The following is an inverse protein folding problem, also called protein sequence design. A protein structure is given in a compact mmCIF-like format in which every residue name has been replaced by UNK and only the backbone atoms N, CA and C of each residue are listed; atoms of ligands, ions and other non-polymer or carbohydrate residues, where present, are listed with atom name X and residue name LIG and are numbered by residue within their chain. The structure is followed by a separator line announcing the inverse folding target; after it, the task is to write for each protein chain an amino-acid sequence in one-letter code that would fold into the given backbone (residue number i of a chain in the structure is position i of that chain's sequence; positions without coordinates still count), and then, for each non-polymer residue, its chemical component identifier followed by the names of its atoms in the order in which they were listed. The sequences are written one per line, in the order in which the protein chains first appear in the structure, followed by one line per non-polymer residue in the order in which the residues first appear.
data_IF_422410998942
#
_entry.id   IF_422410998942
#
_cell.length_a   1.000
_cell.length_b   1.000
_cell.length_c   1.000
_cell.angle_alpha   90.00
_cell.angle_beta   90.00
_cell.angle_gamma   90.00
#
_symmetry.space_group_name_H-M   'P 1'
#
loop_
_entity.id
_entity.type
_entity.pdbx_description
1 polymer ?
#
# COMPACT_ATOMS: atom_id res chain seq x y z
N UNK A 1 31.67 -1.39 24.19
CA UNK A 1 30.97 -0.84 23.13
C UNK A 1 29.53 -0.85 23.73
N UNK A 2 28.99 0.09 23.92
CA UNK A 2 27.57 0.99 24.20
C UNK A 2 26.81 0.84 22.55
N UNK A 3 25.80 -0.31 22.82
CA UNK A 3 24.64 -0.54 22.03
C UNK A 3 23.62 -0.05 22.08
N UNK A 4 23.41 1.42 20.98
CA UNK A 4 22.24 2.03 21.02
C UNK A 4 20.48 0.98 21.26
N UNK A 5 20.39 0.82 22.60
CA UNK A 5 19.30 -0.31 23.30
C UNK A 5 18.07 0.26 22.29
N UNK A 6 17.61 1.33 21.88
CA UNK A 6 16.39 1.67 21.29
C UNK A 6 16.67 3.30 20.83
N UNK A 7 16.55 3.27 20.07
CA UNK A 7 16.03 5.18 19.43
C UNK A 7 14.68 4.97 19.20
N UNK A 8 13.90 4.89 20.24
CA UNK A 8 12.88 5.56 21.12
C UNK A 8 12.28 6.98 20.34
N UNK A 9 11.83 6.90 19.48
CA UNK A 9 10.82 8.13 19.09
C UNK A 9 9.58 8.84 19.92
N UNK A 10 9.58 8.76 21.21
CA UNK A 10 8.80 8.59 22.32
C UNK A 10 8.74 10.49 22.76
N UNK A 11 8.79 11.30 21.94
CA UNK A 11 8.48 12.94 22.24
C UNK A 11 7.91 13.43 20.94
N UNK A 12 7.78 12.71 19.96
CA UNK A 12 6.86 13.53 18.82
C UNK A 12 5.52 13.91 19.67
N UNK A 13 5.48 15.40 19.64
CA UNK A 13 3.74 15.66 19.86
C UNK A 13 3.01 15.41 19.19
N UNK A 14 2.17 14.66 18.96
CA UNK A 14 1.04 13.64 18.44
C UNK A 14 0.00 15.33 17.95
N UNK A 15 0.06 16.16 18.59
CA UNK A 15 -0.95 17.32 18.83
C UNK A 15 -0.75 17.80 17.42
N UNK A 16 0.52 17.37 16.92
CA UNK A 16 0.41 18.29 15.09
C UNK A 16 0.23 17.18 14.17
N UNK A 17 -0.54 15.71 14.30
CA UNK A 17 -0.98 15.15 12.94
C UNK A 17 -2.46 14.50 13.11
N UNK A 18 -3.36 15.68 14.16
CA UNK A 18 -4.45 14.94 14.18
C UNK A 18 -5.63 15.77 13.07
N UNK A 19 -4.90 15.04 12.01
CA UNK A 19 -6.37 15.76 10.93
C UNK A 19 -6.97 14.32 10.94
N UNK A 20 -8.22 14.82 11.24
CA UNK A 20 -9.43 14.08 11.57
C UNK A 20 -10.00 13.98 10.13
N UNK A 21 -10.15 12.91 9.41
CA UNK A 21 -10.85 12.31 7.94
C UNK A 21 -12.29 12.85 8.41
N UNK A 22 -12.77 14.10 8.45
CA UNK A 22 -14.47 14.55 7.93
C UNK A 22 -14.89 13.56 7.24
N UNK A 23 -14.56 12.42 6.68
CA UNK A 23 -16.01 11.66 5.77
C UNK A 23 -16.83 11.44 6.59
N UNK A 24 -18.36 12.04 6.04
CA UNK A 24 -19.52 11.90 6.27
C UNK A 24 -20.00 10.84 7.29
N UNK A 25 -19.46 10.02 7.27
CA UNK A 25 -19.34 8.90 8.78
C UNK A 25 -18.07 9.01 9.78
N UNK A 26 -18.70 9.36 10.88
CA UNK A 26 -17.76 9.90 12.09
C UNK A 26 -16.75 8.39 12.50
N UNK A 27 -15.93 7.88 11.37
CA UNK A 27 -14.78 6.74 11.52
C UNK A 27 -13.60 6.97 12.31
N UNK A 28 -13.44 6.26 13.43
CA UNK A 28 -11.83 6.55 14.07
C UNK A 28 -10.68 6.51 13.37
N UNK A 29 -10.02 7.30 12.95
CA UNK A 29 -8.70 7.07 12.06
C UNK A 29 -7.79 8.50 12.41
N UNK A 30 -6.49 7.91 12.17
CA UNK A 30 -5.78 9.18 12.03
C UNK A 30 -4.54 8.49 10.96
N UNK A 31 -4.41 9.83 10.30
CA UNK A 31 -3.38 9.85 9.23
C UNK A 31 -2.39 10.70 9.13
N UNK A 32 -1.22 10.33 8.86
CA UNK A 32 0.04 11.23 8.53
C UNK A 32 -0.18 12.06 7.30
N UNK A 33 0.58 13.26 7.09
CA UNK A 33 0.34 13.85 5.39
C UNK A 33 1.85 13.37 5.14
N UNK A 34 2.10 12.38 4.20
CA UNK A 34 2.61 11.57 3.36
C UNK A 34 3.88 11.98 3.10
N UNK A 35 3.81 13.32 2.62
CA UNK A 35 4.70 14.00 1.57
C UNK A 35 5.50 14.79 3.12
N UNK A 36 4.89 15.39 4.01
CA UNK A 36 5.79 16.07 4.99
C UNK A 36 6.31 14.98 6.07
N UNK A 37 5.76 13.48 6.05
CA UNK A 37 6.00 12.64 7.26
C UNK A 37 7.54 11.43 6.47
N UNK A 38 7.34 11.31 5.45
CA UNK A 38 8.80 10.30 4.60
C UNK A 38 9.99 12.12 4.42
N UNK A 39 9.96 12.93 4.88
CA UNK A 39 11.08 14.14 4.61
C UNK A 39 11.22 13.87 6.10
N UNK A 40 10.63 13.67 6.77
CA UNK A 40 10.73 13.93 9.07
C UNK A 40 11.93 12.47 8.90
N UNK A 41 11.13 10.95 7.80
CA UNK A 41 12.08 10.22 7.98
C UNK A 41 13.50 10.11 7.36
N UNK A 42 13.39 10.63 6.02
CA UNK A 42 14.75 10.75 5.67
C UNK A 42 15.39 11.94 6.85
N UNK A 43 15.40 12.89 6.70
CA UNK A 43 16.24 13.83 8.32
C UNK A 43 16.63 12.73 9.46
N UNK A 44 15.79 11.41 9.92
CA UNK A 44 16.17 10.94 10.56
C UNK A 44 17.33 9.72 10.20
N UNK A 45 17.41 9.42 8.97
CA UNK A 45 18.13 8.07 8.23
C UNK A 45 19.40 9.08 8.11
N UNK A 46 19.41 10.36 7.49
CA UNK A 46 20.44 11.18 7.35
C UNK A 46 21.29 10.95 8.53
N UNK A 47 21.06 11.62 9.64
CA UNK A 47 21.21 12.09 10.84
C UNK A 47 21.57 10.48 11.44
N UNK A 48 21.18 8.94 11.17
CA UNK A 48 21.79 8.34 11.81
C UNK A 48 22.88 7.95 11.03
N UNK A 49 23.08 7.76 9.06
CA UNK A 49 23.80 7.69 8.38
C UNK A 49 25.32 8.70 8.85
N UNK A 50 25.15 9.43 8.79
CA UNK A 50 25.95 10.83 9.40
C UNK A 50 27.11 10.37 10.79
N UNK A 51 25.99 9.71 11.70
CA UNK A 51 26.95 9.57 13.11
C UNK A 51 27.28 7.73 12.63
N UNK A 52 26.99 6.73 12.04
CA UNK A 52 27.47 5.82 11.63
C UNK A 52 28.72 5.92 10.93
N UNK A 53 28.79 6.45 9.93
CA UNK A 53 29.51 6.76 8.51
C UNK A 53 30.52 5.82 7.99
N UNK A 54 31.29 5.65 8.35
CA UNK A 54 32.39 4.17 7.91
C UNK A 54 31.33 2.95 8.14
N UNK A 55 30.44 2.77 8.61
CA UNK A 55 29.83 1.83 9.40
C UNK A 55 27.87 1.83 8.73
N UNK A 56 27.82 2.84 7.78
CA UNK A 56 26.70 3.02 7.35
C UNK A 56 26.04 1.78 6.36
N UNK A 57 24.79 1.41 6.75
CA UNK A 57 24.01 0.34 6.48
C UNK A 57 23.25 0.83 4.86
N UNK A 58 23.12 1.94 4.91
CA UNK A 58 22.66 2.76 3.76
C UNK A 58 22.98 2.36 2.14
N UNK A 59 21.87 1.66 1.82
CA UNK A 59 22.17 1.19 0.32
C UNK A 59 21.63 2.24 -0.88
N UNK A 60 22.45 2.55 -1.57
CA UNK A 60 22.57 3.90 -2.73
C UNK A 60 21.96 3.33 -4.02
N UNK A 61 21.88 1.84 -4.27
CA UNK A 61 21.31 1.58 -6.00
C UNK A 61 21.87 1.94 -6.79
N UNK A 62 22.96 2.45 -6.73
CA UNK A 62 23.62 2.97 -7.80
C UNK A 62 23.17 4.54 -8.21
N UNK A 63 22.31 4.93 -7.76
CA UNK A 63 21.76 6.55 -7.20
C UNK A 63 22.86 7.36 -6.40
N UNK A 64 22.10 8.45 -6.83
CA UNK A 64 23.39 9.75 -6.02
C UNK A 64 23.04 9.21 -4.33
N UNK A 65 23.61 10.00 -3.19
CA UNK A 65 23.62 9.97 -1.64
C UNK A 65 22.32 10.65 -1.43
N UNK A 66 21.19 9.93 -0.50
CA UNK A 66 20.12 10.37 -0.26
C UNK A 66 19.37 10.41 -1.26
N UNK A 67 18.72 9.42 -2.04
CA UNK A 67 17.89 9.15 -3.07
C UNK A 67 17.36 7.94 -2.10
N UNK A 68 16.11 8.34 -1.58
CA UNK A 68 15.27 7.12 -0.74
C UNK A 68 14.44 6.60 -1.79
N UNK A 69 14.75 5.08 -1.67
CA UNK A 69 13.42 4.17 -1.71
C UNK A 69 12.67 3.39 -1.25
N UNK A 70 11.55 3.93 -1.72
CA UNK A 70 10.35 3.42 -0.91
C UNK A 70 9.81 2.35 -1.20
N UNK A 71 8.92 1.58 0.14
CA UNK A 71 7.86 0.51 -0.14
C UNK A 71 6.89 1.22 0.25
N UNK A 72 5.31 0.87 0.01
CA UNK A 72 4.70 1.25 0.82
C UNK A 72 3.75 0.35 1.07
N UNK A 73 3.53 -1.10 2.46
CA UNK A 73 2.38 -1.47 3.05
C UNK A 73 0.99 -1.25 3.05
N UNK A 74 0.35 -2.26 2.63
CA UNK A 74 -1.12 -2.40 3.36
C UNK A 74 -1.54 -3.70 3.75
N UNK A 75 -2.08 -3.48 4.99
CA UNK A 75 -2.38 -5.27 5.96
C UNK A 75 -3.80 -4.33 6.87
N UNK A 76 -4.60 -5.50 6.32
CA UNK A 76 -6.05 -5.67 7.20
C UNK A 76 -5.99 -6.68 7.54
N UNK A 77 -6.10 -6.30 9.06
CA UNK A 77 -6.08 -7.34 10.25
C UNK A 77 -7.48 -7.80 10.52
N UNK A 78 -8.05 -9.09 11.37
CA UNK A 78 -9.60 -9.12 11.42
C UNK A 78 -9.44 -8.97 13.16
N UNK A 79 -9.10 -7.64 13.59
CA UNK A 79 -9.45 -7.10 14.91
C UNK A 79 -9.63 -5.85 14.71
N UNK A 80 -10.54 -4.77 15.77
CA UNK A 80 -11.35 -4.23 16.27
C UNK A 80 -12.53 -4.10 16.70
N UNK A 81 -13.09 -2.88 16.50
CA UNK A 81 -14.45 -2.80 17.36
C UNK A 81 -15.56 -3.11 16.12
N UNK A 82 -15.11 -3.49 15.20
CA UNK A 82 -15.70 -3.98 13.78
C UNK A 82 -15.30 -5.44 13.01
N UNK A 83 -14.87 -5.67 13.86
CA UNK A 83 -13.98 -6.87 13.94
C UNK A 83 -12.89 -7.14 12.24
N UNK A 84 -13.00 -5.41 12.08
CA UNK A 84 -11.55 -4.97 11.29
C UNK A 84 -10.88 -4.11 11.37
N UNK A 85 -9.63 -3.66 11.13
CA UNK A 85 -8.55 -2.60 11.13
C UNK A 85 -7.90 -2.85 9.93
N UNK A 86 -7.16 -1.50 9.27
CA UNK A 86 -6.62 -1.42 8.12
C UNK A 86 -5.38 -0.34 7.99
N UNK A 87 -4.77 -0.93 8.00
CA UNK A 87 -3.28 0.07 8.22
C UNK A 87 -2.40 0.05 6.53
N UNK A 88 -1.93 1.46 6.97
CA UNK A 88 -0.68 1.78 5.80
C UNK A 88 0.91 1.87 6.45
N UNK A 89 1.86 1.37 5.75
CA UNK A 89 3.31 1.67 6.47
C UNK A 89 4.09 1.86 5.63
N UNK A 90 4.97 2.50 5.56
CA UNK A 90 6.30 3.43 4.74
C UNK A 90 7.17 2.25 5.25
N UNK A 91 8.02 2.18 4.41
CA UNK A 91 9.47 1.74 4.87
C UNK A 91 10.59 1.93 3.50
N UNK A 92 11.67 2.55 3.94
CA UNK A 92 12.70 2.54 3.15
C UNK A 92 13.92 1.54 2.86
N UNK A 93 14.07 1.03 1.87
CA UNK A 93 14.49 0.10 0.87
C UNK A 93 16.40 0.15 0.98
N UNK A 94 16.35 1.61 1.25
CA UNK A 94 17.88 1.81 1.32
C UNK A 94 18.41 1.17 2.36
N UNK A 95 17.42 0.44 3.56
CA UNK A 95 18.32 0.34 4.78
C UNK A 95 18.23 -1.50 5.42
N UNK A 96 18.03 -2.23 3.69
CA UNK A 96 18.09 -3.67 3.55
C UNK A 96 16.84 -4.08 4.29
N UNK A 97 18.63 -5.43 5.43
CA UNK A 97 18.10 -6.24 5.93
C UNK A 97 17.26 -5.52 7.48
N UNK A 98 17.57 -4.54 7.79
CA UNK A 98 17.10 -3.59 8.64
C UNK A 98 15.16 -3.27 8.48
N UNK A 99 14.64 -3.51 6.94
CA UNK A 99 13.45 -3.57 6.98
C UNK A 99 12.66 -4.63 6.88
N UNK A 100 13.15 -6.08 7.26
CA UNK A 100 12.69 -6.93 8.31
C UNK A 100 12.02 -6.56 9.48
N UNK A 101 13.17 -5.94 10.06
CA UNK A 101 12.36 -5.75 11.37
C UNK A 101 11.21 -4.10 11.63
N UNK A 102 10.37 -4.84 12.61
CA UNK A 102 9.08 -3.97 12.96
C UNK A 102 9.70 -2.55 13.27
N UNK A 103 11.06 -2.47 13.81
CA UNK A 103 11.67 -0.49 13.84
C UNK A 103 11.43 0.23 12.66
N UNK A 104 11.64 -0.27 11.19
CA UNK A 104 11.82 0.31 10.23
C UNK A 104 10.58 0.33 8.69
N UNK A 105 9.46 0.16 9.81
CA UNK A 105 8.25 -0.07 9.08
C UNK A 105 7.41 0.90 9.93
N UNK A 106 7.06 2.07 9.36
CA UNK A 106 6.43 3.33 9.69
C UNK A 106 4.75 3.63 9.40
N UNK A 107 4.04 3.33 10.70
CA UNK A 107 2.32 3.92 10.09
C UNK A 107 2.35 5.47 9.28
N UNK A 108 1.44 5.08 8.12
CA UNK A 108 1.07 6.35 7.48
C UNK A 108 -0.28 6.68 8.09
N UNK A 109 -0.83 5.60 7.97
CA UNK A 109 -2.35 5.79 8.01
C UNK A 109 -2.76 4.49 9.00
N UNK A 110 -4.31 4.69 9.71
CA UNK A 110 -4.25 3.84 10.88
C UNK A 110 -6.05 3.97 10.87
N UNK A 111 -7.21 2.90 10.51
CA UNK A 111 -8.49 3.06 10.59
C UNK A 111 -8.80 2.01 10.74
N UNK A 112 -9.82 1.50 11.95
CA UNK A 112 -10.43 0.76 12.61
C UNK A 112 -12.10 0.47 11.45
N UNK A 113 -11.61 0.02 10.24
CA UNK A 113 -12.64 -0.18 9.36
C UNK A 113 -11.74 -1.13 8.14
N UNK A 114 -13.02 -1.86 7.61
CA UNK A 114 -12.32 -2.69 6.37
C UNK A 114 -11.80 -2.32 5.67
N UNK A 115 -10.98 -2.94 4.58
CA UNK A 115 -9.58 -2.28 3.73
C UNK A 115 -11.00 -2.21 2.25
N UNK A 116 -11.63 -2.47 2.44
CA UNK A 116 -12.85 -2.00 1.00
C UNK A 116 -13.86 -1.08 1.37
N UNK A 117 -13.65 -0.26 2.99
CA UNK A 117 -13.92 0.95 2.93
C UNK A 117 -14.07 2.27 2.46
N UNK A 118 -15.09 2.67 2.00
CA UNK A 118 -14.74 4.08 0.79
C UNK A 118 -13.64 4.77 1.38
N UNK A 119 -13.52 4.99 3.10
CA UNK A 119 -12.31 5.93 3.23
C UNK A 119 -10.85 5.64 2.77
N UNK A 120 -10.70 4.29 2.69
CA UNK A 120 -9.48 3.62 2.70
C UNK A 120 -9.31 3.57 0.90
N UNK A 121 -10.55 3.58 0.43
CA UNK A 121 -9.97 3.93 -1.37
C UNK A 121 -10.10 5.10 -1.45
N UNK A 122 -10.57 6.38 -0.97
CA UNK A 122 -10.09 7.59 -0.87
C UNK A 122 -8.56 8.16 -0.58
N UNK A 123 -8.38 7.34 0.85
CA UNK A 123 -6.73 7.67 1.16
C UNK A 123 -5.83 7.19 0.15
N UNK A 124 -6.15 5.89 -0.16
CA UNK A 124 -5.64 5.48 -1.79
C UNK A 124 -5.14 6.25 -2.63
N UNK A 125 -6.04 7.03 -3.33
CA UNK A 125 -6.32 8.16 -4.18
C UNK A 125 -5.54 9.20 -3.99
N UNK A 126 -5.43 9.59 -2.49
CA UNK A 126 -4.74 10.71 -2.02
C UNK A 126 -3.17 10.32 -2.22
N UNK A 127 -2.88 9.04 -1.63
CA UNK A 127 -1.68 9.04 -1.47
C UNK A 127 -1.11 8.48 -2.89
N UNK A 128 -1.36 7.54 -3.85
CA UNK A 128 -0.88 8.30 -5.93
C UNK A 128 -0.80 9.24 -5.67
N UNK A 129 -1.64 10.31 -5.24
CA UNK A 129 -1.16 11.92 -5.67
C UNK A 129 -0.10 12.31 -5.04
N UNK A 130 0.16 12.03 -3.64
CA UNK A 130 1.18 12.43 -2.83
C UNK A 130 2.44 12.01 -3.96
N UNK A 131 2.30 10.51 -3.99
CA UNK A 131 3.68 9.88 -4.33
C UNK A 131 4.13 10.45 -6.00
N UNK A 132 2.95 10.59 -6.77
CA UNK A 132 3.23 11.38 -7.95
C UNK A 132 3.54 12.83 -7.47
N UNK A 133 3.20 13.74 -6.80
CA UNK A 133 3.90 14.79 -6.15
C UNK A 133 5.64 14.72 -5.61
N UNK A 134 6.02 13.87 -4.63
CA UNK A 134 6.93 13.80 -4.18
C UNK A 134 8.23 13.37 -5.20
N UNK A 135 7.94 12.24 -6.22
CA UNK A 135 8.78 11.37 -7.13
C UNK A 135 9.18 12.62 -8.17
N UNK A 136 8.25 13.67 -8.36
CA UNK A 136 8.42 14.44 -9.57
C UNK A 136 9.57 15.93 -8.72
N UNK A 137 9.91 15.70 -7.70
CA UNK A 137 10.84 17.09 -6.99
C UNK A 137 12.25 16.16 -5.87
N UNK A 138 12.60 17.31 -5.77
CA UNK A 138 14.21 17.47 -5.56
C UNK A 138 14.17 18.32 -3.85
N UNK A 139 14.48 17.65 -2.96
CA UNK A 139 14.36 18.49 -1.72
C UNK A 139 15.90 18.47 -0.78
N UNK A 140 15.71 19.67 -0.18
CA UNK A 140 17.17 19.74 0.61
C UNK A 140 16.60 19.46 2.07
N UNK A 141 17.05 18.39 2.69
CA UNK A 141 16.84 17.97 3.59
C UNK A 141 18.13 17.61 4.82
N UNK A 142 18.32 18.59 5.79
CA UNK A 142 19.53 18.21 6.87
C UNK A 142 21.18 18.41 5.65
N UNK A 143 20.75 19.73 4.23
CA UNK A 143 21.58 20.13 3.71
C UNK A 143 22.26 19.73 2.52
N UNK A 144 21.32 18.07 2.53
CA UNK A 144 21.49 17.22 1.29
C UNK A 144 20.50 17.00 0.21
N UNK A 145 20.87 17.57 -0.82
CA UNK A 145 19.73 17.35 -2.27
C UNK A 145 19.46 15.48 -2.04
N UNK A 146 17.84 15.58 -1.53
CA UNK A 146 16.98 14.00 -1.59
C UNK A 146 15.88 14.04 -2.35
N UNK A 147 15.89 13.08 -2.84
CA UNK A 147 15.01 12.83 -3.86
C UNK A 147 14.21 11.04 -3.63
N UNK A 148 12.95 10.86 -3.75
CA UNK A 148 12.06 9.84 -3.58
C UNK A 148 11.75 9.05 -4.41
N UNK A 149 11.56 7.73 -4.49
CA UNK A 149 10.89 6.91 -5.42
C UNK A 149 10.29 5.63 -4.55
N UNK A 150 8.96 5.70 -4.91
CA UNK A 150 8.09 4.31 -4.43
C UNK A 150 8.13 3.32 -5.37
N UNK A 151 8.80 2.65 -5.40
CA UNK A 151 9.38 1.13 -5.89
C UNK A 151 8.73 -0.13 -6.04
N UNK A 152 7.58 -0.13 -4.47
CA UNK A 152 6.81 -1.38 -4.11
C UNK A 152 5.76 -1.05 -3.90
N UNK A 153 5.05 -1.37 -3.75
CA UNK A 153 3.73 -1.81 -2.84
C UNK A 153 3.24 -2.94 -2.90
N UNK A 154 3.91 -3.17 -1.57
CA UNK A 154 3.75 -5.12 -1.23
C UNK A 154 2.65 -4.90 -0.94
N UNK A 155 1.62 -5.87 -1.41
CA UNK A 155 0.06 -5.83 -1.39
C UNK A 155 -0.02 -7.43 -1.14
N UNK A 156 -0.99 -7.75 0.26
CA UNK A 156 -1.60 -8.73 -0.10
C UNK A 156 -2.62 -8.89 -1.73
N UNK A 157 -3.16 -10.20 -2.24
CA UNK A 157 -4.00 -10.53 -3.26
C UNK A 157 -5.48 -9.87 -3.23
N UNK A 158 -5.65 -9.78 -1.89
CA UNK A 158 -7.24 -9.35 -1.72
C UNK A 158 -6.86 -7.71 -1.90
N UNK A 159 -6.02 -7.08 -0.97
CA UNK A 159 -6.04 -5.82 -1.73
C UNK A 159 -5.42 -5.64 -2.66
N UNK A 160 -4.52 -5.91 -3.34
CA UNK A 160 -4.37 -5.94 -4.87
C UNK A 160 -5.66 -5.90 -5.14
N UNK A 161 -6.06 -6.67 -5.49
CA UNK A 161 -7.28 -7.08 -6.53
C UNK A 161 -8.49 -5.67 -5.62
N UNK A 162 -8.78 -5.56 -4.77
CA UNK A 162 -9.64 -4.16 -4.53
C UNK A 162 -9.37 -3.29 -5.14
N UNK A 163 -8.05 -2.37 -4.79
CA UNK A 163 -7.70 -1.44 -5.26
C UNK A 163 -7.16 -1.41 -6.76
N UNK A 164 -7.11 -2.17 -7.60
CA UNK A 164 -7.29 -2.41 -8.65
C UNK A 164 -8.55 -2.66 -9.78
N UNK A 165 -9.90 -2.39 -8.38
CA UNK A 165 -11.05 -2.91 -9.05
C UNK A 165 -11.33 -4.08 -9.69
N UNK A 166 -11.11 -5.03 -9.21
CA UNK A 166 -10.43 -6.84 -9.31
C UNK A 166 -11.71 -7.55 -8.68
N UNK A 167 -12.24 -8.51 -9.33
CA UNK A 167 -12.82 -9.41 -8.56
C UNK A 167 -11.74 -10.03 -6.94
N UNK A 168 -12.95 -10.42 -6.36
CA UNK A 168 -12.66 -10.63 -5.17
C UNK A 168 -11.83 -12.15 -5.50
N UNK A 169 -10.32 -12.84 -4.26
CA UNK A 169 -9.97 -14.08 -4.48
C UNK A 169 -10.94 -15.36 -4.50
N UNK A 170 -12.23 -14.83 -4.08
CA UNK A 170 -13.30 -16.07 -4.49
C UNK A 170 -14.06 -16.22 -5.55
N UNK A 171 -13.95 -15.60 -6.50
CA UNK A 171 -14.23 -15.32 -7.76
C UNK A 171 -13.81 -16.78 -8.76
N UNK A 172 -14.42 -16.94 -9.36
CA UNK A 172 -14.41 -17.68 -11.07
C UNK A 172 -13.02 -17.49 -11.66
N UNK A 173 -12.93 -16.16 -11.46
CA UNK A 173 -11.33 -16.11 -12.29
C UNK A 173 -10.58 -14.67 -10.90
N UNK A 174 -9.87 -15.32 -9.99
CA UNK A 174 -9.32 -14.50 -9.29
C UNK A 174 -8.19 -14.37 -9.02
N UNK A 175 -7.47 -14.66 -10.03
CA UNK A 175 -6.30 -14.11 -10.78
C UNK A 175 -6.09 -13.04 -11.01
N UNK A 176 -5.60 -11.81 -10.66
CA UNK A 176 -5.75 -10.54 -11.31
C UNK A 176 -4.44 -10.62 -12.43
N UNK A 177 -3.41 -11.42 -12.47
CA UNK A 177 -2.52 -11.41 -13.61
C UNK A 177 -3.07 -12.17 -14.50
N UNK A 178 -3.88 -13.22 -14.78
CA UNK A 178 -3.97 -13.55 -16.15
C UNK A 178 -5.53 -14.83 -16.02
N UNK A 179 -5.67 -15.17 -17.47
CA UNK A 179 -7.01 -15.93 -16.93
C UNK A 179 -6.99 -17.33 -16.44
N UNK A 180 -6.23 -17.58 -15.64
CA UNK A 180 -6.55 -18.33 -14.43
C UNK A 180 -7.80 -18.46 -13.63
N UNK A 181 -8.01 -19.51 -13.56
CA UNK A 181 -9.78 -19.71 -13.19
C UNK A 181 -10.01 -21.10 -12.48
N UNK A 182 -11.38 -21.01 -11.89
CA UNK A 182 -11.95 -22.40 -11.09
C UNK A 182 -11.39 -24.00 -11.61
N UNK A 183 -11.49 -23.89 -13.06
CA UNK A 183 -11.43 -25.31 -14.23
C UNK A 183 -9.73 -25.85 -14.22
N UNK A 184 -8.92 -24.70 -13.97
CA UNK A 184 -7.44 -24.36 -14.91
C UNK A 184 -6.93 -24.60 -13.53
N UNK A 185 -7.08 -23.92 -12.60
CA UNK A 185 -6.41 -23.50 -11.60
C UNK A 185 -4.99 -24.59 -10.58
N UNK A 186 -5.29 -26.15 -11.21
CA UNK A 186 -4.99 -26.91 -10.77
C UNK A 186 -3.91 -27.52 -11.18
N UNK A 187 -4.11 -26.96 -12.76
CA UNK A 187 -3.22 -27.39 -13.80
C UNK A 187 -1.01 -27.31 -13.20
N UNK A 188 -0.80 -28.37 -12.81
CA UNK A 188 0.37 -28.23 -12.76
C UNK A 188 1.90 -27.47 -13.92
N UNK A 189 2.85 -26.78 -13.26
CA UNK A 189 3.66 -26.77 -14.67
C UNK A 189 3.39 -25.88 -15.66
N UNK A 190 1.96 -25.13 -15.52
CA UNK A 190 1.66 -24.38 -16.22
C UNK A 190 2.31 -22.84 -16.24
N UNK A 191 2.10 -22.37 -17.61
CA UNK A 191 2.74 -21.44 -18.12
C UNK A 191 1.93 -19.86 -18.22
N UNK A 192 2.33 -18.72 -17.60
CA UNK A 192 1.64 -17.54 -18.22
C UNK A 192 2.43 -16.53 -19.19
N UNK A 193 1.83 -16.19 -20.25
CA UNK A 193 2.49 -15.43 -21.14
C UNK A 193 1.73 -15.43 -22.27
N UNK A 194 1.87 -14.04 -23.06
CA UNK A 194 1.28 -13.94 -24.64
C UNK A 194 1.28 -15.08 -25.30
N UNK A 195 2.30 -16.01 -25.41
CA UNK A 195 2.22 -16.69 -26.81
C UNK A 195 1.37 -17.92 -26.57
N UNK A 196 0.42 -18.29 -27.68
CA UNK A 196 -0.67 -19.17 -27.65
C UNK A 196 -0.37 -20.49 -27.19
N UNK A 197 1.11 -20.96 -26.84
CA UNK A 197 1.18 -22.09 -26.03
C UNK A 197 1.27 -22.19 -24.68
N UNK A 198 1.18 -21.03 -23.69
CA UNK A 198 1.27 -20.87 -22.61
C UNK A 198 -0.65 -20.94 -21.84
N UNK A 199 -0.26 -22.05 -20.75
CA UNK A 199 -1.64 -22.12 -20.43
C UNK A 199 -2.42 -21.43 -19.73
N UNK A 200 -2.21 -20.04 -19.42
CA UNK A 200 -2.74 -18.69 -19.14
C UNK A 200 -2.16 -18.06 -19.77
N UNK A 201 -2.97 -16.56 -19.96
CA UNK A 201 -2.31 -15.68 -20.69
C UNK A 201 -3.22 -14.49 -19.71
N UNK A 202 -2.60 -13.55 -20.05
CA UNK A 202 -2.36 -11.59 -19.30
C UNK A 202 -3.57 -10.98 -19.54
N UNK A 203 -4.25 -10.85 -18.66
CA UNK A 203 -5.85 -10.64 -18.72
C UNK A 203 -5.18 -9.07 -20.03
N UNK A 204 -5.61 -8.98 -20.92
CA UNK A 204 -6.37 -7.87 -21.88
C UNK A 204 -7.08 -6.70 -20.82
N UNK A 205 -6.34 -5.58 -20.75
CA UNK A 205 -7.03 -4.70 -19.51
C UNK A 205 -8.29 -4.19 -20.32
N UNK A 206 -8.67 -3.70 -21.36
CA UNK A 206 -9.82 -3.50 -22.32
C UNK A 206 -11.08 -4.18 -21.78
N UNK A 207 -10.40 -5.98 -22.35
CA UNK A 207 -11.76 -6.61 -22.20
C UNK A 207 -12.29 -7.13 -20.45
N UNK A 208 -11.31 -6.70 -19.71
CA UNK A 208 -11.25 -6.66 -18.18
C UNK A 208 -12.08 -5.77 -18.01
N UNK A 209 -12.16 -4.29 -18.29
CA UNK A 209 -12.55 -2.93 -17.57
C UNK A 209 -13.99 -3.61 -18.22
N UNK A 210 -14.53 -3.98 -19.26
CA UNK A 210 -15.74 -4.73 -19.70
C UNK A 210 -16.77 -5.49 -19.23
N UNK A 211 -15.38 -6.96 -18.55
CA UNK A 211 -16.43 -7.68 -17.60
C UNK A 211 -16.45 -7.33 -16.42
N UNK A 212 -15.42 -6.21 -15.87
CA UNK A 212 -15.67 -5.13 -14.57
C UNK A 212 -17.17 -4.94 -14.50
N UNK A 213 -17.28 -3.80 -15.40
CA UNK A 213 -18.65 -3.17 -15.44
C UNK A 213 -19.70 -4.30 -15.48
N UNK A 214 -19.69 -4.85 -16.71
CA UNK A 214 -21.04 -6.18 -16.41
C UNK A 214 -21.21 -7.07 -15.05
N UNK A 215 -20.00 -7.43 -14.36
CA UNK A 215 -20.27 -7.86 -13.06
C UNK A 215 -21.10 -6.78 -12.15
N UNK A 216 -20.46 -5.40 -11.82
CA UNK A 216 -21.16 -4.43 -11.18
C UNK A 216 -22.61 -4.53 -11.68
N UNK A 217 -22.75 -3.95 -12.91
CA UNK A 217 -24.46 -3.97 -13.11
C UNK A 217 -24.95 -5.21 -13.21
N UNK A 218 -24.82 -6.45 -13.11
CA UNK A 218 -25.36 -7.79 -12.71
C UNK A 218 -25.85 -7.61 -11.03
N UNK A 219 -24.31 -6.55 -10.14
CA UNK A 219 -24.68 -6.92 -9.26
C UNK A 219 -26.05 -5.50 -8.29
N UNK A 220 -25.82 -4.93 -9.47
CA UNK A 220 -26.62 -3.60 -9.00
C UNK A 220 -28.43 -4.04 -9.10
N UNK A 221 -28.45 -5.03 -10.39
CA UNK A 221 -29.49 -5.61 -10.76
C UNK A 221 -29.73 -6.91 -9.84
N UNK A 222 -29.34 -7.79 -9.22
CA UNK A 222 -29.34 -9.04 -8.14
C UNK A 222 -29.64 -7.92 -6.58
N UNK A 223 -29.48 -7.29 -6.28
CA UNK A 223 -29.68 -5.62 -4.97
C UNK A 223 -30.72 -5.94 -5.44
N UNK A 224 -30.88 -5.19 -6.38
CA UNK A 224 -33.00 -4.43 -6.73
C UNK A 224 -33.31 -5.32 -6.38
N UNK A 225 -33.20 -7.06 -7.22
CA UNK A 225 -34.33 -8.21 -6.94
C UNK A 225 -34.23 -8.17 -5.28
N UNK A 226 -33.30 -9.15 -4.77
CA UNK A 226 -33.40 -9.09 -3.18
C UNK A 226 -34.33 -8.11 -2.42
N UNK A 227 -34.09 -6.62 -2.69
CA UNK A 227 -35.16 -5.64 -2.13
C UNK A 227 -36.51 -5.71 -2.52
N UNK A 228 -36.91 -6.38 -3.71
CA UNK A 228 -38.48 -6.58 -3.97
C UNK A 228 -38.67 -7.92 -3.39
N UNK A 229 -37.95 -8.72 -3.36
CA UNK A 229 -38.12 -9.90 -2.32
C UNK A 229 -38.37 -10.07 -0.79
N UNK A 230 -37.97 -8.84 -0.25
CA UNK A 230 -38.05 -8.17 0.92
C UNK A 230 -39.15 -7.88 2.02
N UNK A 231 -40.16 -6.96 0.65
CA UNK A 231 -41.01 -6.17 0.54
C UNK A 231 -42.01 -6.72 0.22
N UNK A 232 -42.43 -8.14 0.93
CA UNK A 232 -43.65 -9.30 1.15
C UNK A 232 -43.28 -9.84 2.13
#
# INVERSE_FOLDING_TARGET
MAFIKSVDVYDFDLSLTRIQVNLRNQLKGSYRDFCSYIKVLAELYIQVDQAVRSESFFLHFGALPYHFRIAIGADGAPFGKDDEATAWLVSFLNVCNHIQSERDNFFVDGVNCSDNHPSMKQYAKKLMQDIAHIETQSYIISGFNCQFTVELVPSDMKWLSTMSGELNNAAYYFSPFGNVNDDNKRVRNGSLGDDPSCTWHPWNYNQRTKVAREVANKREERTMQVQEFQCY
#
